data_IF_299366782278
#
_entry.id   IF_299366782278
#
_cell.length_a   1.000
_cell.length_b   1.000
_cell.length_c   1.000
_cell.angle_alpha   90.00
_cell.angle_beta   90.00
_cell.angle_gamma   90.00
#
_symmetry.space_group_name_H-M   'P 1'
#
loop_
_entity.id
_entity.type
_entity.pdbx_description
1 polymer ?
#
# COMPACT_ATOMS: atom_id res chain seq x y z
N UNK A 1 7.61 9.60 33.33
CA UNK A 1 7.97 9.45 31.95
C UNK A 1 9.33 8.67 31.47
N UNK A 2 8.08 8.22 30.49
CA UNK A 2 9.08 7.46 29.71
C UNK A 2 8.97 7.27 28.26
N UNK A 3 9.46 8.77 28.03
CA UNK A 3 9.58 8.60 26.53
C UNK A 3 10.11 7.50 25.50
N UNK A 4 11.26 7.43 26.29
CA UNK A 4 12.13 6.60 24.95
C UNK A 4 11.77 5.16 25.14
N UNK A 5 10.31 4.59 26.17
CA UNK A 5 10.24 3.26 25.80
C UNK A 5 8.85 3.34 24.90
N UNK A 6 8.02 4.37 24.66
CA UNK A 6 7.20 4.58 23.98
C UNK A 6 7.64 4.81 22.55
N UNK A 7 8.80 5.43 22.24
CA UNK A 7 8.99 4.91 20.90
C UNK A 7 9.41 3.79 20.81
N UNK A 8 10.09 3.18 21.53
CA UNK A 8 10.74 1.78 21.21
C UNK A 8 9.13 0.46 20.67
N UNK A 9 8.13 1.05 21.96
CA UNK A 9 7.21 0.26 22.04
C UNK A 9 6.08 0.22 20.10
N UNK A 10 6.50 1.60 20.14
CA UNK A 10 5.71 2.12 18.37
C UNK A 10 5.98 1.15 17.76
N UNK A 11 7.27 1.88 17.49
CA UNK A 11 8.11 0.81 16.26
C UNK A 11 8.06 -0.33 16.36
N UNK A 12 8.14 -1.62 17.59
CA UNK A 12 7.88 -2.46 17.80
C UNK A 12 6.73 -3.15 16.94
N UNK A 13 5.49 -2.50 17.58
CA UNK A 13 4.05 -2.63 17.26
C UNK A 13 3.55 -1.93 15.94
N UNK A 14 4.69 -1.29 15.40
CA UNK A 14 4.49 -1.10 13.97
C UNK A 14 4.93 -2.12 13.05
N UNK A 15 5.33 -2.79 13.42
CA UNK A 15 5.60 -3.68 12.66
C UNK A 15 4.47 -5.35 12.07
N UNK A 16 3.93 -6.17 11.15
CA UNK A 16 2.97 -6.24 11.20
C UNK A 16 3.61 -7.93 11.44
N UNK A 17 2.91 -8.83 12.70
CA UNK A 17 3.33 -10.14 12.84
C UNK A 17 3.21 -11.22 12.15
N UNK A 18 2.58 -10.75 10.61
CA UNK A 18 2.07 -11.50 9.69
C UNK A 18 2.70 -10.84 8.16
N UNK A 19 2.80 -11.65 7.39
CA UNK A 19 2.92 -11.32 6.07
C UNK A 19 1.30 -11.21 5.48
N UNK A 20 0.18 -11.55 5.58
CA UNK A 20 -1.33 -11.52 5.98
C UNK A 20 -1.63 -10.03 4.64
N UNK A 21 -1.13 -9.15 5.42
CA UNK A 21 -1.31 -7.80 4.53
C UNK A 21 -1.08 -7.86 3.31
N UNK A 22 0.97 -8.03 3.21
CA UNK A 22 1.42 -8.11 1.88
C UNK A 22 0.52 -9.16 0.74
N UNK A 23 0.17 -9.97 0.96
CA UNK A 23 -0.79 -11.23 0.72
C UNK A 23 -1.85 -10.78 0.03
N UNK A 24 -2.92 -9.85 0.71
CA UNK A 24 -4.02 -9.45 0.45
C UNK A 24 -3.72 -8.66 -0.55
N UNK A 25 -2.49 -7.68 -0.04
CA UNK A 25 -1.93 -6.60 -1.05
C UNK A 25 -2.13 -7.10 -2.65
N UNK A 26 -1.35 -7.75 -2.79
CA UNK A 26 -1.14 -8.71 -3.99
C UNK A 26 -1.99 -9.46 -4.87
N UNK A 27 -2.89 -10.18 -3.93
CA UNK A 27 -4.54 -10.30 -4.32
C UNK A 27 -5.48 -9.43 -4.43
N UNK A 28 -6.02 -8.36 -4.20
CA UNK A 28 -6.14 -6.89 -4.47
C UNK A 28 -5.88 -6.53 -5.72
N UNK A 29 -4.67 -6.81 -6.03
CA UNK A 29 -3.84 -6.32 -7.00
C UNK A 29 -3.63 -7.15 -8.85
N UNK A 30 -4.71 -8.84 -8.45
CA UNK A 30 -4.47 -9.42 -9.41
C UNK A 30 -4.86 -8.70 -10.90
N UNK A 31 -5.52 -7.47 -10.97
CA UNK A 31 -5.71 -6.54 -12.14
C UNK A 31 -5.00 -5.80 -13.04
N UNK A 32 -3.89 -5.72 -11.77
CA UNK A 32 -2.46 -4.81 -12.34
C UNK A 32 -1.67 -5.46 -12.74
N UNK A 33 -1.35 -6.88 -12.37
CA UNK A 33 -0.48 -8.21 -12.16
C UNK A 33 -0.95 -8.98 -13.42
N UNK A 34 -2.31 -8.99 -13.71
CA UNK A 34 -2.35 -10.17 -14.96
C UNK A 34 -2.59 -9.24 -15.91
N UNK A 35 -2.00 -10.13 -17.17
CA UNK A 35 -1.37 -9.26 -18.31
C UNK A 35 -2.45 -9.31 -19.70
N UNK A 36 -4.05 -9.75 -18.87
CA UNK A 36 -5.16 -8.76 -19.76
C UNK A 36 -5.40 -7.83 -20.24
N UNK A 37 -5.11 -7.42 -19.83
CA UNK A 37 -5.35 -5.40 -20.29
C UNK A 37 -3.89 -4.66 -20.55
N UNK A 38 -2.66 -4.62 -19.84
CA UNK A 38 -1.53 -4.13 -19.94
C UNK A 38 0.00 -5.07 -19.84
N UNK A 39 0.52 -5.29 -20.71
CA UNK A 39 1.83 -5.97 -19.85
C UNK A 39 2.43 -5.03 -19.25
N UNK A 40 2.06 -4.64 -18.17
CA UNK A 40 2.64 -3.56 -17.53
C UNK A 40 4.67 -3.91 -16.21
N UNK A 41 5.44 -2.76 -16.74
CA UNK A 41 6.80 -3.63 -16.38
C UNK A 41 6.42 -3.97 -14.52
N UNK A 42 7.31 -4.51 -14.06
CA UNK A 42 7.25 -4.47 -12.46
C UNK A 42 7.33 -3.56 -11.87
N UNK A 43 8.24 -2.50 -12.62
CA UNK A 43 8.51 -1.08 -11.73
C UNK A 43 7.24 -0.22 -11.51
N UNK A 44 6.63 -0.43 -12.30
CA UNK A 44 5.09 0.18 -12.82
C UNK A 44 4.00 -0.78 -11.95
N UNK A 45 4.15 -1.62 -12.13
CA UNK A 45 3.50 -2.97 -11.11
C UNK A 45 3.26 -1.67 -9.60
N UNK A 46 4.32 -2.05 -9.33
CA UNK A 46 4.97 -1.59 -7.48
C UNK A 46 4.37 -0.08 -7.29
N UNK A 47 4.54 1.02 -7.98
CA UNK A 47 4.42 2.37 -8.31
C UNK A 47 3.03 2.39 -8.31
N UNK A 48 1.72 1.30 -8.83
CA UNK A 48 0.68 1.66 -8.80
C UNK A 48 -0.03 1.10 -7.17
N UNK A 49 0.72 0.01 -7.30
CA UNK A 49 0.17 -1.10 -5.59
C UNK A 49 0.54 0.04 -4.36
N UNK A 50 1.80 0.71 -4.83
CA UNK A 50 2.27 1.73 -3.48
C UNK A 50 1.23 3.09 -3.63
N UNK A 51 0.69 3.67 -4.72
CA UNK A 51 -0.13 4.85 -4.74
C UNK A 51 -1.15 4.56 -4.67
N UNK A 52 -2.41 3.13 -4.44
CA UNK A 52 -3.29 2.37 -4.54
C UNK A 52 -3.06 2.26 -2.57
N UNK A 53 -1.80 2.05 -1.83
CA UNK A 53 -1.91 2.48 -0.23
C UNK A 53 -1.72 3.71 0.13
N UNK A 54 -1.31 4.41 -0.61
CA UNK A 54 -0.94 5.58 -0.08
C UNK A 54 -2.31 6.31 0.28
N UNK A 55 -3.19 6.28 -1.08
CA UNK A 55 -4.41 6.61 -0.92
C UNK A 55 -5.61 6.23 -0.19
N UNK A 56 -5.55 5.01 0.39
CA UNK A 56 -6.42 4.07 0.93
C UNK A 56 -5.87 4.95 2.63
N UNK A 57 -4.33 5.08 2.57
CA UNK A 57 -3.50 5.47 4.16
C UNK A 57 -4.14 6.94 4.51
N UNK A 58 -4.87 7.64 3.24
CA UNK A 58 -5.13 9.15 3.16
C UNK A 58 -4.54 10.23 2.62
N UNK A 59 -2.71 9.80 2.64
CA UNK A 59 -1.88 10.28 2.27
C UNK A 59 -2.16 11.53 1.08
N UNK A 60 -2.92 10.88 0.17
CA UNK A 60 -3.07 11.94 -0.84
C UNK A 60 -5.33 11.89 -1.17
N UNK A 61 -5.42 13.00 -1.81
CA UNK A 61 -6.75 12.95 -1.52
C UNK A 61 -6.53 12.97 -3.33
N UNK A 62 -7.58 12.24 -3.74
CA UNK A 62 -7.63 11.68 -5.80
C UNK A 62 -8.92 12.96 -5.37
N UNK A 63 -8.23 13.69 -6.63
CA UNK A 63 -9.13 14.73 -7.31
C UNK A 63 -10.10 14.31 -8.40
N UNK A 64 -11.39 14.25 -8.21
CA UNK A 64 -12.09 13.46 -9.09
C UNK A 64 -12.74 14.14 -9.68
N UNK A 65 -11.85 15.09 -10.63
CA UNK A 65 -12.61 16.72 -10.99
C UNK A 65 -12.47 16.22 -12.62
N UNK A 66 -12.02 15.17 -13.09
CA UNK A 66 -12.54 14.26 -14.41
C UNK A 66 -12.75 13.17 -15.10
N UNK A 67 -14.10 12.52 -14.28
CA UNK A 67 -14.84 11.62 -14.68
C UNK A 67 -16.44 12.04 -14.66
N UNK A 68 -16.36 12.81 -15.88
CA UNK A 68 -17.90 13.37 -16.66
C UNK A 68 -17.79 12.39 -18.21
#
# INVERSE_FOLDING_TARGET
>A
DFHIILLIARDFLAIPGTSVAVERLFSQSRHICTDLRSSLKAATITQCLLMKMWIKAGLFRVQSSQLK
#
